data_IF_204754667137
#
_entry.id   IF_204754667137
#
_cell.length_a   1.000
_cell.length_b   1.000
_cell.length_c   1.000
_cell.angle_alpha   90.00
_cell.angle_beta   90.00
_cell.angle_gamma   90.00
#
_symmetry.space_group_name_H-M   'P 1'
#
loop_
_entity.id
_entity.type
_entity.pdbx_description
1 polymer ?
#
# COMPACT_ATOMS: atom_id res chain seq x y z
N UNK A 1 1.99 -16.52 65.30
CA UNK A 1 1.80 -15.97 64.35
C UNK A 1 2.66 -16.17 63.11
N UNK A 2 2.92 -18.14 62.83
CA UNK A 2 3.38 -18.04 61.70
C UNK A 2 1.94 -18.31 60.82
N UNK A 3 1.05 -18.57 61.17
CA UNK A 3 -0.69 -18.96 60.72
C UNK A 3 -1.23 -17.79 60.33
N UNK A 4 -0.70 -16.92 61.03
CA UNK A 4 -1.46 -15.69 60.82
C UNK A 4 -1.19 -14.79 59.84
N UNK A 5 0.76 -15.02 59.20
CA UNK A 5 1.41 -14.77 58.14
C UNK A 5 1.13 -15.24 56.84
N UNK A 6 1.16 -16.83 57.02
CA UNK A 6 1.21 -17.51 55.96
C UNK A 6 -0.16 -16.72 55.06
N UNK A 7 -1.80 -17.23 55.99
CA UNK A 7 -3.17 -16.21 55.70
C UNK A 7 -3.48 -15.07 54.92
N UNK A 8 -2.23 -14.20 55.71
CA UNK A 8 -2.14 -12.78 55.38
C UNK A 8 -1.49 -12.75 53.73
N UNK A 9 -0.56 -13.87 53.44
CA UNK A 9 0.25 -13.74 52.24
C UNK A 9 -0.43 -14.45 50.93
N UNK A 10 -1.90 -15.29 51.78
CA UNK A 10 -2.10 -16.21 50.75
C UNK A 10 -3.52 -14.76 50.35
N UNK A 11 -3.83 -14.38 51.14
CA UNK A 11 -5.00 -13.37 50.99
C UNK A 11 -3.78 -12.42 49.66
N UNK A 12 -3.06 -11.77 50.04
CA UNK A 12 -2.54 -10.81 48.99
C UNK A 12 -1.99 -11.24 47.94
N UNK A 13 -1.54 -12.62 47.86
CA UNK A 13 -1.28 -13.49 46.86
C UNK A 13 -2.79 -13.34 45.92
N UNK A 14 -3.79 -14.27 46.24
CA UNK A 14 -5.00 -13.97 45.60
C UNK A 14 -5.25 -12.87 45.16
N UNK A 15 -5.61 -11.41 46.08
CA UNK A 15 -5.64 -9.92 45.39
C UNK A 15 -4.77 -9.52 44.40
N UNK A 16 -3.45 -9.72 44.30
CA UNK A 16 -2.51 -9.64 43.44
C UNK A 16 -3.01 -10.33 41.75
N UNK A 17 -3.16 -11.92 41.84
CA UNK A 17 -3.77 -12.43 40.91
C UNK A 17 -4.91 -11.46 40.50
N UNK A 18 -6.02 -11.60 41.15
CA UNK A 18 -7.17 -10.55 40.68
C UNK A 18 -6.70 -9.70 39.83
N UNK A 19 -6.16 -8.88 40.83
CA UNK A 19 -5.34 -7.31 39.60
C UNK A 19 -5.13 -7.45 38.69
N UNK A 20 -4.25 -8.83 38.55
CA UNK A 20 -3.05 -8.94 37.49
C UNK A 20 -4.15 -9.31 36.38
N UNK A 21 -5.09 -10.39 36.47
CA UNK A 21 -5.88 -10.89 35.68
C UNK A 21 -6.51 -9.59 35.24
N UNK A 22 -7.20 -8.55 36.04
CA UNK A 22 -8.38 -7.84 35.81
C UNK A 22 -7.51 -6.98 34.68
N UNK A 23 -5.96 -6.44 34.86
CA UNK A 23 -5.23 -5.43 34.48
C UNK A 23 -5.18 -6.25 32.72
N UNK A 24 -4.95 -7.91 32.94
CA UNK A 24 -4.52 -8.32 31.42
C UNK A 24 -5.93 -8.63 30.61
N UNK A 25 -7.08 -8.52 31.42
CA UNK A 25 -8.50 -8.80 30.80
C UNK A 25 -8.85 -7.01 30.20
N UNK A 26 -8.70 -6.10 30.84
CA UNK A 26 -8.57 -4.66 30.65
C UNK A 26 -7.82 -4.05 29.23
N UNK A 27 -6.55 -4.43 29.47
CA UNK A 27 -5.55 -4.43 28.53
C UNK A 27 -5.85 -5.26 27.33
N UNK A 28 -6.21 -6.14 26.68
CA UNK A 28 -7.10 -6.92 25.76
C UNK A 28 -7.88 -6.55 25.71
N UNK A 29 -9.34 -5.93 25.99
CA UNK A 29 -10.44 -5.60 25.63
C UNK A 29 -10.11 -3.84 25.27
N UNK A 30 -8.85 -3.27 25.62
CA UNK A 30 -8.57 -1.64 24.88
C UNK A 30 -7.77 -2.19 23.85
N UNK A 31 -7.25 -2.78 23.46
CA UNK A 31 -6.18 -3.16 22.50
C UNK A 31 -7.16 -4.00 21.57
N UNK A 32 -7.85 -5.08 21.66
CA UNK A 32 -9.23 -5.00 20.43
C UNK A 32 -10.70 -4.10 20.20
N UNK A 33 -10.66 -3.54 21.41
CA UNK A 33 -11.53 -2.76 21.09
C UNK A 33 -11.64 -1.88 20.22
N UNK A 34 -12.76 -0.69 19.98
CA UNK A 34 -13.37 0.18 18.79
C UNK A 34 -12.19 1.43 19.59
N UNK A 35 -11.44 2.16 18.54
CA UNK A 35 -10.38 3.12 19.07
C UNK A 35 -11.01 4.52 18.89
N UNK A 36 -10.17 5.53 19.53
CA UNK A 36 -10.72 6.86 19.37
C UNK A 36 -11.22 7.66 18.55
N UNK A 37 -9.92 7.07 17.22
CA UNK A 37 -10.20 8.25 16.08
C UNK A 37 -11.54 8.25 15.23
N UNK A 38 -11.83 9.71 15.50
CA UNK A 38 -13.23 9.61 14.80
C UNK A 38 -13.73 10.25 13.59
N UNK A 39 -12.41 10.29 12.75
CA UNK A 39 -12.24 10.49 10.98
C UNK A 39 -10.69 9.58 10.68
N UNK A 40 -10.79 9.02 9.72
CA UNK A 40 -10.20 8.07 8.96
C UNK A 40 -8.90 8.89 8.68
N UNK A 41 -7.41 8.55 8.86
CA UNK A 41 -6.46 9.51 8.60
C UNK A 41 -5.36 8.69 7.51
N UNK A 42 -4.30 9.27 7.20
CA UNK A 42 -3.40 9.03 5.98
C UNK A 42 -2.26 9.14 7.23
N UNK A 43 -2.05 8.04 7.58
CA UNK A 43 -0.47 7.91 8.41
C UNK A 43 0.71 6.97 7.12
N UNK A 44 1.55 7.54 7.46
CA UNK A 44 2.85 7.88 6.84
C UNK A 44 3.84 7.24 7.74
N UNK A 45 4.55 6.27 7.32
CA UNK A 45 5.89 5.69 8.15
C UNK A 45 6.73 5.09 6.69
N UNK A 46 8.02 6.29 7.33
CA UNK A 46 8.94 6.28 6.52
C UNK A 46 10.18 4.88 6.92
N UNK A 47 11.17 5.14 5.90
CA UNK A 47 11.49 3.73 5.81
C UNK A 47 12.74 4.25 7.41
N UNK A 48 12.96 2.74 7.97
CA UNK A 48 13.65 3.22 9.36
C UNK A 48 13.38 3.78 10.32
N UNK A 49 12.06 4.04 10.39
CA UNK A 49 10.75 3.94 11.31
C UNK A 49 10.75 2.78 12.23
N UNK A 50 10.82 2.94 13.42
CA UNK A 50 10.46 1.58 14.30
C UNK A 50 9.40 2.19 15.02
N UNK A 51 8.44 0.91 15.44
CA UNK A 51 7.32 0.53 16.33
C UNK A 51 7.14 1.95 17.37
N UNK A 52 8.20 1.96 18.25
CA UNK A 52 8.66 3.26 19.37
C UNK A 52 8.04 4.65 18.65
N UNK A 53 8.70 5.31 17.61
CA UNK A 53 8.22 6.35 16.75
C UNK A 53 6.87 6.05 16.43
N UNK A 54 6.68 5.25 15.63
CA UNK A 54 5.10 4.83 15.34
C UNK A 54 3.84 5.31 16.26
N UNK A 55 4.43 4.68 17.84
CA UNK A 55 3.36 4.20 18.72
C UNK A 55 3.00 5.67 19.13
N UNK A 56 3.78 6.74 19.30
CA UNK A 56 4.19 7.42 19.62
C UNK A 56 3.31 8.61 18.81
N UNK A 57 3.20 8.95 17.66
CA UNK A 57 2.51 9.39 16.52
C UNK A 57 1.14 9.30 15.98
N UNK A 58 0.81 7.76 16.55
CA UNK A 58 -0.37 7.04 16.50
C UNK A 58 -1.43 7.77 17.76
N UNK A 59 -0.68 7.85 18.91
CA UNK A 59 -1.43 8.44 20.36
C UNK A 59 -1.05 9.91 19.87
N UNK A 60 -0.15 10.36 19.68
CA UNK A 60 -0.52 12.04 18.93
C UNK A 60 -1.43 12.27 18.14
N UNK A 61 -1.93 11.43 17.54
CA UNK A 61 -2.96 11.80 16.32
C UNK A 61 -4.46 11.33 17.06
N UNK A 62 -4.42 10.71 18.22
CA UNK A 62 -5.73 10.36 18.51
C UNK A 62 -6.14 9.02 18.09
N UNK A 63 -5.33 7.99 16.84
CA UNK A 63 -5.39 7.02 16.70
C UNK A 63 -5.29 6.29 17.78
N UNK A 64 -4.80 5.75 18.65
CA UNK A 64 -4.26 4.83 19.66
C UNK A 64 -4.84 5.76 21.15
N UNK A 65 -5.36 4.81 22.30
CA UNK A 65 -5.45 5.44 23.57
C UNK A 65 -4.13 5.28 24.27
N UNK A 66 -3.25 4.38 23.95
CA UNK A 66 -2.38 4.76 24.91
C UNK A 66 -1.16 3.70 23.88
N UNK A 67 0.14 4.36 23.78
CA UNK A 67 1.00 4.08 22.93
C UNK A 67 2.13 2.92 23.52
N UNK A 68 2.21 3.04 24.99
CA UNK A 68 2.63 1.66 25.49
C UNK A 68 1.91 0.42 25.53
N UNK A 69 0.52 0.65 25.56
CA UNK A 69 -0.20 -0.93 25.08
C UNK A 69 -0.23 -1.08 24.28
N UNK A 70 -0.28 0.15 22.68
CA UNK A 70 -0.20 -0.84 21.92
C UNK A 70 1.17 -1.48 21.21
N UNK A 71 2.60 -0.98 21.40
CA UNK A 71 3.52 -1.59 21.84
C UNK A 71 3.38 -3.12 22.26
N UNK A 72 2.86 -3.04 23.24
CA UNK A 72 2.92 -4.44 24.24
C UNK A 72 2.14 -5.37 23.33
N UNK A 73 1.18 -5.14 22.73
CA UNK A 73 0.41 -5.80 21.77
C UNK A 73 0.59 -6.58 21.05
N UNK A 74 1.52 -5.20 20.04
CA UNK A 74 2.35 -5.70 18.71
C UNK A 74 3.26 -6.55 19.23
N UNK A 75 4.29 -6.51 20.42
CA UNK A 75 5.14 -7.54 20.69
C UNK A 75 4.80 -8.86 21.27
N UNK A 76 3.56 -8.70 21.79
CA UNK A 76 2.94 -10.12 21.99
C UNK A 76 2.45 -11.13 20.88
N UNK A 77 2.22 -10.18 19.52
CA UNK A 77 2.36 -10.63 18.81
C UNK A 77 3.31 -11.57 17.84
N UNK A 78 4.67 -10.75 18.18
CA UNK A 78 5.87 -10.75 17.44
C UNK A 78 6.25 -9.96 16.09
N UNK A 79 5.24 -8.98 16.40
CA UNK A 79 5.27 -8.41 14.89
C UNK A 79 6.11 -7.21 14.82
N UNK A 80 6.93 -6.96 15.99
CA UNK A 80 7.69 -5.82 16.11
C UNK A 80 8.31 -5.57 15.18
N UNK A 81 9.05 -6.36 14.58
CA UNK A 81 10.51 -6.53 13.22
C UNK A 81 9.54 -6.53 11.97
N UNK A 82 8.27 -6.50 11.74
CA UNK A 82 7.44 -6.99 10.73
C UNK A 82 7.05 -5.25 10.26
N UNK A 83 7.00 -4.32 10.81
CA UNK A 83 7.03 -2.82 10.43
C UNK A 83 7.48 -2.44 9.12
N UNK A 84 6.52 -1.97 8.02
CA UNK A 84 6.40 -1.87 6.83
C UNK A 84 6.51 -0.02 6.54
N UNK A 85 7.16 0.16 5.90
CA UNK A 85 7.52 1.62 5.17
C UNK A 85 6.28 2.10 4.23
N UNK A 86 5.46 2.80 4.35
CA UNK A 86 4.53 3.05 3.65
C UNK A 86 3.71 4.41 4.00
N UNK A 87 2.52 4.61 2.67
CA UNK A 87 1.54 5.28 3.57
C UNK A 87 -0.01 4.24 3.22
N UNK A 88 -0.15 4.53 5.06
CA UNK A 88 -1.40 3.62 5.01
C UNK A 88 -3.01 4.41 5.40
N UNK A 89 -3.76 4.40 5.07
CA UNK A 89 -5.58 4.76 5.38
C UNK A 89 -5.45 3.70 6.63
N UNK A 90 -5.94 4.91 8.00
CA UNK A 90 -6.36 4.50 9.02
C UNK A 90 -7.58 4.70 9.57
N UNK A 91 -8.67 3.85 9.25
CA UNK A 91 -9.94 4.00 9.40
C UNK A 91 -10.11 4.72 10.65
N UNK A 92 -11.47 5.20 10.70
CA UNK A 92 -12.37 5.58 12.18
C UNK A 92 -12.70 4.78 12.89
N UNK A 93 -12.62 4.76 14.23
CA UNK A 93 -13.24 4.12 15.17
C UNK A 93 -12.06 2.48 15.35
N UNK A 94 -10.88 2.17 14.35
CA UNK A 94 -10.21 1.30 14.19
C UNK A 94 -9.38 0.90 15.64
N UNK A 95 -9.48 -0.48 15.90
CA UNK A 95 -8.92 -1.22 17.17
C UNK A 95 -7.34 -1.15 17.03
N UNK A 96 -6.36 -0.90 17.93
CA UNK A 96 -5.28 -0.88 17.95
C UNK A 96 -4.54 -2.58 17.44
N UNK A 97 -5.47 -3.34 17.38
CA UNK A 97 -5.07 -4.97 16.88
C UNK A 97 -5.00 -4.35 14.82
N UNK A 98 -6.31 -4.24 14.63
CA UNK A 98 -6.41 -3.73 13.01
C UNK A 98 -5.23 -2.84 12.84
N UNK A 99 -5.15 -1.53 13.35
CA UNK A 99 -3.79 -0.89 13.16
C UNK A 99 -2.38 -1.81 12.85
N UNK A 100 -2.41 -2.42 14.20
CA UNK A 100 -0.96 -3.83 13.71
C UNK A 100 -1.09 -4.53 12.56
N UNK A 101 -1.89 -5.18 12.41
CA UNK A 101 -2.21 -5.40 10.81
C UNK A 101 -2.31 -5.07 9.78
N UNK A 102 -2.85 -3.50 9.80
CA UNK A 102 -2.45 -2.66 8.93
C UNK A 102 -1.03 -2.55 8.71
N UNK A 103 -0.45 -1.75 9.43
CA UNK A 103 1.35 -1.28 9.07
C UNK A 103 2.30 -2.49 9.19
N UNK A 104 1.85 -3.97 9.51
CA UNK A 104 2.67 -5.38 9.44
C UNK A 104 2.34 -6.38 8.51
N UNK A 105 1.30 -6.59 8.16
CA UNK A 105 1.10 -6.82 7.08
C UNK A 105 0.05 -6.30 6.01
N UNK A 106 -0.18 -5.33 5.72
CA UNK A 106 -0.33 -4.32 5.15
C UNK A 106 0.53 -4.36 3.59
N UNK A 107 -0.48 -4.72 2.82
CA UNK A 107 0.34 -4.63 0.88
C UNK A 107 0.35 -3.47 0.71
N UNK A 108 0.02 -2.94 -0.43
CA UNK A 108 0.80 -1.52 -1.20
C UNK A 108 0.22 -0.30 0.11
N UNK A 109 1.06 0.78 -0.59
CA UNK A 109 0.39 2.15 0.12
C UNK A 109 -1.47 2.18 -0.29
N UNK A 110 -2.01 1.94 0.60
CA UNK A 110 -3.40 2.23 0.34
C UNK A 110 -4.03 4.00 0.79
N UNK A 111 -3.12 4.63 1.18
CA UNK A 111 -3.41 6.59 1.22
C UNK A 111 -2.41 7.22 0.50
N UNK A 112 -2.54 8.57 0.09
CA UNK A 112 -1.44 9.32 -0.29
C UNK A 112 -1.47 9.46 -1.79
N UNK A 113 -0.58 10.32 -1.81
CA UNK A 113 -0.87 10.65 -3.43
C UNK A 113 -0.17 9.72 -4.44
N UNK A 114 -1.28 9.62 -5.79
CA UNK A 114 -0.58 8.59 -6.75
C UNK A 114 -0.53 9.91 -8.19
N UNK A 115 0.50 9.55 -8.91
CA UNK A 115 1.13 9.77 -10.68
C UNK A 115 0.44 8.40 -11.11
N UNK A 116 -0.97 9.05 -11.96
CA UNK A 116 -1.20 7.86 -13.34
C UNK A 116 -1.00 8.50 -14.27
N UNK A 117 0.27 7.62 -15.06
CA UNK A 117 0.31 7.69 -16.51
C UNK A 117 -0.43 7.20 -17.07
N UNK A 118 -1.78 7.80 -17.76
CA UNK A 118 -3.06 7.04 -18.72
C UNK A 118 -1.97 7.37 -20.54
N UNK A 119 -2.00 6.20 -20.26
CA UNK A 119 -1.59 5.66 -22.09
C UNK A 119 -2.40 5.02 -22.74
N UNK A 120 -3.12 6.23 -23.38
CA UNK A 120 -4.49 6.28 -24.63
C UNK A 120 -4.16 6.06 -25.99
N UNK A 121 -4.87 5.59 -26.69
CA UNK A 121 -4.64 6.03 -28.04
C UNK A 121 -4.39 6.95 -28.81
N UNK A 122 -4.68 8.10 -28.58
CA UNK A 122 -4.74 9.27 -29.23
C UNK A 122 -3.62 10.40 -27.91
N UNK A 123 -3.59 9.78 -26.53
CA UNK A 123 -2.52 10.71 -25.93
C UNK A 123 -2.20 10.18 -24.74
N UNK A 124 -1.47 10.46 -24.34
CA UNK A 124 -1.26 10.04 -23.05
C UNK A 124 -1.33 11.37 -21.68
N UNK A 125 -2.36 10.75 -20.98
CA UNK A 125 -2.93 11.77 -19.83
C UNK A 125 -1.96 11.73 -18.35
N UNK A 126 -1.46 12.90 -17.90
CA UNK A 126 -0.62 12.36 -16.77
C UNK A 126 -1.78 12.83 -15.24
N UNK A 127 -2.39 11.88 -14.25
CA UNK A 127 -3.63 12.18 -13.33
C UNK A 127 -2.69 12.43 -12.10
N UNK A 128 -2.48 13.54 -11.30
CA UNK A 128 -2.21 13.21 -9.87
C UNK A 128 -3.70 13.22 -9.31
N UNK A 129 -3.78 11.82 -8.61
CA UNK A 129 -5.20 11.70 -7.63
C UNK A 129 -4.57 11.48 -5.88
N UNK A 130 -5.00 12.00 -5.02
CA UNK A 130 -4.61 11.34 -3.79
C UNK A 130 -6.02 11.35 -3.05
N UNK A 131 -5.90 10.27 -2.22
CA UNK A 131 -6.66 9.98 -1.27
C UNK A 131 -7.43 11.09 -0.73
N UNK A 132 -8.43 11.17 -0.58
CA UNK A 132 -9.39 12.02 0.51
C UNK A 132 -9.37 10.86 2.06
N UNK A 133 -9.20 11.10 2.78
CA UNK A 133 -9.21 10.14 4.07
C UNK A 133 -10.87 10.04 4.63
N UNK A 134 -11.70 11.51 4.35
CA UNK A 134 -12.40 11.42 5.04
C UNK A 134 -14.10 10.42 3.76
N UNK A 135 -13.79 10.74 2.72
CA UNK A 135 -14.28 10.09 2.03
C UNK A 135 -14.14 8.61 1.20
N UNK A 136 -12.91 8.45 1.78
CA UNK A 136 -12.08 6.96 0.91
C UNK A 136 -12.28 6.82 -0.12
N UNK A 137 -12.13 7.77 -0.80
CA UNK A 137 -12.39 7.91 -2.34
C UNK A 137 -10.80 9.26 -2.91
N UNK A 138 -10.22 8.21 -3.72
CA UNK A 138 -8.93 9.11 -4.95
C UNK A 138 -9.54 10.14 -5.67
N UNK A 139 -9.35 11.66 -5.34
CA UNK A 139 -9.71 13.18 -5.84
C UNK A 139 -8.46 13.27 -6.49
N UNK A 140 -9.15 13.48 -7.82
CA UNK A 140 -8.79 14.35 -8.98
C UNK A 140 -7.80 15.74 -8.35
N UNK A 141 -6.68 16.01 -8.13
CA UNK A 141 -5.76 17.35 -8.34
C UNK A 141 -5.43 17.73 -9.47
N UNK A 142 -4.63 16.92 -10.51
CA UNK A 142 -4.33 17.89 -11.81
C UNK A 142 -4.49 16.75 -12.98
N UNK A 143 -4.49 17.03 -14.01
CA UNK A 143 -4.79 16.59 -14.75
C UNK A 143 -4.24 17.10 -16.14
N UNK A 144 -3.30 16.78 -17.17
CA UNK A 144 -2.52 17.37 -18.44
C UNK A 144 -2.20 16.25 -18.90
N UNK A 145 -1.70 16.63 -20.39
CA UNK A 145 -1.38 16.18 -21.47
C UNK A 145 0.28 15.85 -21.31
N UNK A 146 1.00 14.54 -21.40
CA UNK A 146 2.21 14.33 -21.52
C UNK A 146 3.04 15.52 -22.46
N UNK A 147 3.96 15.99 -22.01
CA UNK A 147 5.07 16.70 -23.29
C UNK A 147 4.46 18.14 -23.17
N UNK A 148 2.95 18.32 -22.23
CA UNK A 148 2.80 19.75 -22.08
C UNK A 148 3.50 20.13 -20.62
N UNK A 149 3.47 21.91 -20.47
CA UNK A 149 4.05 22.51 -19.29
C UNK A 149 3.68 21.72 -18.18
N UNK A 150 4.25 20.81 -17.06
CA UNK A 150 3.85 20.41 -16.07
C UNK A 150 3.24 21.31 -15.01
N UNK A 151 2.04 20.84 -14.35
CA UNK A 151 1.30 22.54 -13.43
C UNK A 151 2.57 21.95 -12.20
N UNK A 152 2.97 22.95 -10.86
CA UNK A 152 3.31 23.15 -10.26
C UNK A 152 3.27 22.24 -9.01
N UNK A 153 2.04 21.57 -8.71
CA UNK A 153 1.87 20.40 -8.04
C UNK A 153 2.19 18.87 -8.50
N UNK A 154 2.73 19.28 -9.78
CA UNK A 154 3.40 17.53 -10.08
C UNK A 154 4.65 17.45 -10.01
N UNK A 155 5.45 19.02 -9.72
CA UNK A 155 6.58 18.72 -9.76
C UNK A 155 7.10 18.60 -7.90
N UNK A 156 6.29 19.40 -7.46
CA UNK A 156 6.04 18.60 -5.67
C UNK A 156 5.72 17.45 -5.51
N UNK A 157 4.84 16.88 -5.88
CA UNK A 157 4.49 15.45 -6.07
C UNK A 157 5.35 14.41 -6.03
N UNK A 158 5.57 14.29 -7.29
CA UNK A 158 7.11 13.53 -7.91
C UNK A 158 7.75 13.88 -7.13
N UNK A 159 8.74 14.46 -6.17
CA UNK A 159 9.80 14.98 -5.46
C UNK A 159 9.11 14.31 -4.32
N UNK A 160 8.38 13.79 -3.40
CA UNK A 160 7.64 13.06 -2.75
C UNK A 160 8.03 12.23 -2.24
N UNK A 161 9.16 12.06 -1.64
CA UNK A 161 9.04 10.29 -1.24
C UNK A 161 8.16 9.88 -0.56
N UNK A 162 7.11 8.60 -1.52
CA UNK A 162 5.95 7.93 -0.72
C UNK A 162 4.91 8.56 -1.90
N UNK A 163 5.18 9.14 -3.01
CA UNK A 163 4.11 9.18 -3.68
C UNK A 163 4.28 7.98 -4.92
N UNK A 164 3.34 7.14 -5.26
CA UNK A 164 3.34 6.15 -5.90
C UNK A 164 2.83 6.55 -7.79
N UNK A 165 3.66 5.66 -7.99
CA UNK A 165 3.79 5.82 -9.95
C UNK A 165 3.28 4.36 -10.32
N UNK A 166 2.07 4.59 -11.27
CA UNK A 166 1.29 4.03 -11.71
C UNK A 166 1.33 4.22 -13.20
N UNK A 167 0.93 2.90 -14.16
CA UNK A 167 1.11 2.99 -15.99
C UNK A 167 0.03 2.39 -15.91
N UNK A 168 -1.20 3.39 -16.47
CA UNK A 168 -2.18 2.57 -16.82
C UNK A 168 -1.99 2.36 -18.59
N UNK A 169 -2.07 1.18 -18.91
CA UNK A 169 -2.12 1.01 -20.36
C UNK A 169 -4.04 0.84 -21.11
N UNK A 170 -4.33 1.59 -21.75
CA UNK A 170 -5.40 1.28 -22.60
C UNK A 170 -5.66 0.47 -23.70
N UNK A 171 -6.54 -0.46 -23.92
CA UNK A 171 -6.84 -1.28 -25.21
C UNK A 171 -6.49 -0.99 -26.25
N UNK A 172 -5.89 -1.02 -27.23
CA UNK A 172 -6.20 -0.67 -28.72
C UNK A 172 -4.80 0.07 -28.94
N UNK A 173 -4.35 0.67 -27.48
CA UNK A 173 -2.90 1.73 -27.31
C UNK A 173 -1.76 0.13 -28.18
N UNK A 174 -1.02 1.12 -29.80
CA UNK A 174 0.22 0.29 -30.40
C UNK A 174 1.35 0.10 -29.35
N UNK A 175 2.39 -0.73 -29.86
CA UNK A 175 3.54 -1.29 -29.23
C UNK A 175 4.13 0.20 -29.47
N UNK A 176 4.40 0.59 -30.41
CA UNK A 176 5.07 2.19 -30.75
C UNK A 176 4.69 2.97 -29.55
N UNK A 177 3.81 3.53 -29.88
CA UNK A 177 2.90 4.47 -28.67
C UNK A 177 3.09 3.88 -26.88
N UNK A 178 3.10 2.91 -26.63
CA UNK A 178 4.08 2.39 -25.30
C UNK A 178 5.28 2.58 -25.15
N UNK A 179 6.58 2.58 -26.25
CA UNK A 179 7.53 2.82 -26.17
C UNK A 179 7.46 4.23 -25.89
N UNK A 180 7.00 5.07 -26.87
CA UNK A 180 7.27 6.48 -26.67
C UNK A 180 6.67 7.02 -25.83
N UNK A 181 5.99 6.92 -25.13
CA UNK A 181 5.38 7.23 -23.58
C UNK A 181 5.93 6.78 -22.86
N UNK A 182 6.73 5.45 -22.58
CA UNK A 182 7.47 5.40 -21.69
C UNK A 182 8.83 5.87 -21.79
N UNK A 183 9.39 6.57 -22.84
CA UNK A 183 10.57 7.08 -23.16
C UNK A 183 10.26 8.91 -22.35
N UNK A 184 9.14 8.99 -22.58
CA UNK A 184 8.96 10.62 -21.90
C UNK A 184 8.59 10.33 -20.23
N UNK A 185 8.33 9.49 -19.77
CA UNK A 185 8.44 9.29 -18.51
C UNK A 185 9.72 9.42 -17.79
N UNK A 186 9.79 11.02 -16.83
CA UNK A 186 10.83 11.20 -16.14
C UNK A 186 11.11 10.20 -15.33
N UNK A 187 10.22 9.95 -14.31
CA UNK A 187 10.05 8.59 -13.12
C UNK A 187 11.06 7.51 -13.57
N UNK A 188 11.04 7.29 -15.04
CA UNK A 188 11.83 6.02 -15.03
C UNK A 188 12.99 5.75 -15.90
N UNK A 189 13.77 5.38 -15.62
CA UNK A 189 15.57 5.11 -16.07
C UNK A 189 15.59 4.34 -17.28
N UNK A 190 16.81 4.26 -17.45
CA UNK A 190 17.38 3.47 -19.00
C UNK A 190 16.70 3.93 -20.49
N UNK A 191 17.25 3.22 -21.49
CA UNK A 191 16.30 3.55 -22.63
C UNK A 191 15.90 2.09 -22.97
N UNK A 192 15.11 2.23 -24.02
CA UNK A 192 13.92 1.34 -24.40
C UNK A 192 15.22 0.43 -25.92
N UNK A 193 15.22 -0.73 -25.65
CA UNK A 193 16.17 -1.03 -27.15
C UNK A 193 15.69 -1.45 -28.48
N UNK A 194 13.88 -1.92 -28.43
CA UNK A 194 13.44 -2.10 -29.30
C UNK A 194 11.92 -1.99 -29.16
N UNK A 195 10.95 -1.69 -30.14
CA UNK A 195 9.82 -1.66 -30.41
C UNK A 195 9.25 -3.53 -29.92
N UNK A 196 8.43 -3.68 -29.49
CA UNK A 196 7.96 -4.84 -29.50
C UNK A 196 6.50 -5.34 -30.33
N UNK A 197 6.73 -6.37 -31.04
CA UNK A 197 5.38 -6.92 -31.78
C UNK A 197 4.24 -6.29 -31.07
N UNK A 198 2.87 -6.01 -32.36
CA UNK A 198 1.62 -5.17 -32.22
C UNK A 198 1.19 -7.22 -31.38
N UNK A 199 0.29 -6.27 -30.04
CA UNK A 199 -0.43 -7.47 -29.57
C UNK A 199 0.17 -8.56 -28.17
N UNK A 200 1.58 -8.00 -28.38
CA UNK A 200 2.36 -9.01 -27.53
C UNK A 200 3.06 -8.30 -25.84
N UNK A 201 1.85 -6.46 -25.75
CA UNK A 201 1.82 -5.99 -24.87
C UNK A 201 0.51 -6.12 -23.82
N UNK A 202 0.61 -6.43 -23.08
CA UNK A 202 -0.84 -6.63 -21.92
C UNK A 202 -1.46 -4.55 -22.01
N UNK A 203 -2.75 -4.96 -21.41
CA UNK A 203 -3.37 -3.40 -21.28
C UNK A 203 -4.09 -3.72 -20.23
N UNK A 204 -3.28 -3.06 -19.07
CA UNK A 204 -3.45 -3.01 -18.11
C UNK A 204 -3.03 -2.00 -16.83
N UNK A 205 -2.85 -2.04 -15.86
CA UNK A 205 -2.44 -1.28 -14.60
C UNK A 205 -1.07 -1.98 -14.14
N UNK A 206 0.49 -1.01 -14.07
CA UNK A 206 1.36 -0.96 -13.72
C UNK A 206 1.78 -0.35 -12.93
N UNK A 207 2.00 -0.85 -11.66
CA UNK A 207 2.86 0.14 -10.40
C UNK A 207 4.19 0.23 -10.91
N UNK A 208 4.95 1.51 -10.72
CA UNK A 208 6.53 1.81 -11.22
C UNK A 208 6.71 2.14 -9.68
N UNK A 209 8.44 2.23 -9.89
CA UNK A 209 9.05 2.76 -8.79
C UNK A 209 9.90 3.96 -9.61
N UNK A 210 10.10 4.95 -8.90
CA UNK A 210 11.60 6.00 -9.19
C UNK A 210 12.76 5.40 -9.12
N UNK A 211 13.07 5.84 -10.59
CA UNK A 211 14.30 5.32 -11.35
C UNK A 211 14.34 3.76 -11.52
N UNK A 212 13.19 2.89 -11.58
CA UNK A 212 12.75 2.06 -12.31
C UNK A 212 12.95 1.42 -13.69
N UNK A 213 14.04 0.66 -14.10
CA UNK A 213 14.62 0.71 -15.63
C UNK A 213 12.87 0.46 -16.57
N UNK A 214 12.87 1.42 -17.60
CA UNK A 214 11.98 1.25 -18.61
C UNK A 214 11.62 0.23 -19.49
N UNK A 215 13.11 -0.08 -19.63
CA UNK A 215 13.35 -2.25 -20.39
C UNK A 215 12.47 -3.43 -19.26
N UNK A 216 12.91 -2.77 -18.10
CA UNK A 216 12.14 -3.91 -17.00
C UNK A 216 10.12 -3.78 -16.82
N UNK A 217 9.95 -2.42 -16.77
CA UNK A 217 8.59 -1.97 -17.39
C UNK A 217 8.04 -3.04 -18.51
N UNK A 218 8.46 -2.45 -19.54
CA UNK A 218 7.58 -3.11 -21.04
C UNK A 218 7.57 -4.59 -20.74
N UNK A 219 9.00 -5.07 -20.18
CA UNK A 219 9.07 -7.03 -19.77
C UNK A 219 8.09 -7.52 -19.27
N UNK A 220 8.06 -6.70 -17.73
CA UNK A 220 7.01 -6.98 -17.25
C UNK A 220 5.22 -7.02 -18.21
N UNK A 221 4.97 -6.24 -18.89
CA UNK A 221 3.93 -5.71 -19.67
C UNK A 221 4.00 -6.79 -20.96
N UNK A 222 5.18 -7.50 -21.81
CA UNK A 222 4.65 -8.70 -22.16
C UNK A 222 4.66 -9.61 -21.71
N UNK A 223 5.37 -10.54 -20.53
CA UNK A 223 5.32 -11.23 -19.68
C UNK A 223 3.81 -11.36 -19.16
N UNK A 224 2.86 -10.41 -19.11
CA UNK A 224 1.12 -10.61 -18.45
C UNK A 224 1.00 -10.76 -19.62
N UNK A 225 0.81 -10.44 -20.99
CA UNK A 225 0.51 -10.82 -22.34
C UNK A 225 0.55 -12.33 -22.45
N UNK A 226 2.01 -12.70 -22.34
CA UNK A 226 1.91 -13.88 -23.02
C UNK A 226 1.50 -15.02 -21.83
N UNK A 227 1.46 -14.47 -20.62
CA UNK A 227 0.43 -14.91 -19.46
C UNK A 227 -0.94 -15.36 -19.59
N UNK A 228 -1.50 -14.37 -19.84
CA UNK A 228 -3.10 -14.06 -20.58
C UNK A 228 -3.21 -14.98 -21.78
N UNK A 229 -2.42 -14.90 -22.68
CA UNK A 229 -2.57 -15.78 -24.20
C UNK A 229 -2.19 -17.52 -23.73
N UNK A 230 -1.49 -17.62 -22.53
CA UNK A 230 -1.43 -19.12 -21.99
C UNK A 230 -2.62 -19.61 -21.34
N UNK A 231 -2.95 -19.32 -20.42
CA UNK A 231 -4.52 -18.87 -19.53
C UNK A 231 -5.33 -19.65 -20.69
N UNK A 232 -5.71 -18.52 -21.77
CA UNK A 232 -6.44 -18.36 -23.15
C UNK A 232 -6.83 -19.54 -23.52
N UNK A 233 -5.53 -19.76 -23.85
CA UNK A 233 -5.34 -21.22 -24.70
C UNK A 233 -5.40 -22.82 -23.51
N UNK A 234 -5.10 -22.55 -22.95
CA UNK A 234 -5.59 -23.69 -21.71
C UNK A 234 -7.25 -23.80 -21.60
N UNK A 235 -7.54 -22.62 -21.63
CA UNK A 235 -9.60 -22.79 -21.52
C UNK A 235 -10.24 -22.87 -22.88
N UNK A 236 -9.22 -23.15 -23.99
CA UNK A 236 -9.81 -23.44 -25.85
C UNK A 236 -10.63 -24.07 -25.77
N UNK A 237 -11.68 -23.89 -26.40
CA UNK A 237 -12.53 -24.70 -26.85
C UNK A 237 -11.73 -26.01 -27.92
N UNK A 238 -11.96 -27.38 -27.68
CA UNK A 238 -11.52 -28.54 -28.07
C UNK A 238 -11.55 -28.37 -29.72
N UNK A 239 -12.06 -28.03 -30.59
CA UNK A 239 -12.64 -27.82 -32.05
C UNK A 239 -11.96 -26.37 -32.89
N UNK A 240 -11.29 -25.57 -31.78
CA UNK A 240 -10.42 -24.34 -32.31
C UNK A 240 -9.36 -24.44 -33.36
N UNK A 241 -9.40 -23.83 -34.92
CA UNK A 241 -8.47 -24.38 -35.61
C UNK A 241 -6.94 -23.96 -35.39
N UNK A 242 -6.86 -23.11 -34.08
CA UNK A 242 -5.47 -22.80 -34.00
C UNK A 242 -4.31 -23.22 -33.30
N UNK A 243 -3.46 -23.82 -33.60
CA UNK A 243 -2.11 -24.57 -33.37
C UNK A 243 -1.23 -24.38 -32.27
N UNK A 244 -1.51 -22.81 -32.05
CA UNK A 244 -0.85 -21.92 -30.86
C UNK A 244 -0.90 -20.92 -30.58
N UNK A 245 -0.63 -20.38 -28.96
CA UNK A 245 -1.75 -19.26 -28.44
C UNK A 245 -0.92 -17.67 -29.16
N UNK A 246 0.03 -17.73 -30.01
CA UNK A 246 0.37 -16.53 -30.55
C UNK A 246 -0.91 -16.18 -32.02
N UNK A 247 -1.43 -16.99 -32.79
CA UNK A 247 -2.06 -17.26 -34.08
C UNK A 247 -3.44 -16.93 -33.72
#
# INVERSE_FOLDING_TARGET
MWRSAASNLLTFMGLALLLLGGLVVWGKSTYSGAGPLAEAICLRIDRGSNMRVLSQSLEGRGAVSNAALFRIGVEYQDRTEQLKAGSFLIPKSVSMAQIADIVTRGGANTCGTEIVYRIGINKTMVQIRELDPATETLVERANFQQGEDAPEVFTDVNARSGTRHRIALAEGVTSWQVVQSLSEIETLAGDLVDIPEEGSIAPDSYEVRQGEGRQSVLNRMMAAQEAILIEAWETRAEDLPLTAPQE
#
